data_IF_837640045618
#
_entry.id   IF_837640045618
#
_cell.length_a   1.000
_cell.length_b   1.000
_cell.length_c   1.000
_cell.angle_alpha   90.00
_cell.angle_beta   90.00
_cell.angle_gamma   90.00
#
_symmetry.space_group_name_H-M   'P 1'
#
loop_
_entity.id
_entity.type
_entity.pdbx_description
1 polymer ?
#
# COMPACT_ATOMS: atom_id res chain seq x y z
N UNK A 1 -23.92 -1.50 21.80
CA UNK A 1 -22.83 -0.55 21.33
C UNK A 1 -23.23 -0.84 20.14
N UNK A 2 -22.72 0.30 19.63
CA UNK A 2 -22.47 0.23 17.37
C UNK A 2 -21.50 -0.09 17.43
N UNK A 3 -20.59 -0.97 16.39
CA UNK A 3 -19.83 -1.64 15.99
C UNK A 3 -18.75 -0.09 16.00
N UNK A 4 -17.42 -0.33 15.82
CA UNK A 4 -16.61 0.80 16.08
C UNK A 4 -16.75 0.48 14.27
N UNK A 5 -16.01 1.74 13.66
CA UNK A 5 -16.30 1.89 12.22
C UNK A 5 -14.58 1.58 12.00
N UNK A 6 -13.92 1.06 10.98
CA UNK A 6 -12.82 0.88 10.87
C UNK A 6 -12.42 1.33 9.50
N UNK A 7 -11.54 2.38 8.98
CA UNK A 7 -11.50 2.33 7.22
C UNK A 7 -10.58 1.48 7.33
N UNK A 8 -10.24 1.45 5.92
CA UNK A 8 -9.34 0.28 5.38
C UNK A 8 -9.24 0.10 3.95
N UNK A 9 -7.51 0.55 3.66
CA UNK A 9 -7.46 0.56 2.76
C UNK A 9 -6.35 -0.52 1.90
N UNK A 10 -6.57 -1.48 1.16
CA UNK A 10 -6.16 -2.62 0.65
C UNK A 10 -4.82 -2.21 -0.14
N UNK A 11 -4.06 -3.18 0.11
CA UNK A 11 -2.65 -3.51 -1.03
C UNK A 11 -2.95 -3.06 -2.30
N UNK A 12 -4.45 -3.74 -2.60
CA UNK A 12 -5.22 -3.53 -4.06
C UNK A 12 -5.97 -4.28 -4.17
N UNK A 13 -7.26 -4.75 -5.04
CA UNK A 13 -8.28 -5.08 -5.11
C UNK A 13 -8.28 -6.87 -4.88
N UNK A 14 -6.89 -7.60 -4.95
CA UNK A 14 -7.30 -9.05 -5.03
C UNK A 14 -8.08 -9.37 -3.41
N UNK A 15 -8.42 -10.44 -4.01
CA UNK A 15 -8.63 -10.74 -2.24
C UNK A 15 -8.23 -11.02 -1.53
N UNK A 16 -7.64 -11.89 -1.30
CA UNK A 16 -6.34 -11.81 -0.36
C UNK A 16 -5.94 -10.69 0.66
N UNK A 17 -6.18 -9.48 -0.13
CA UNK A 17 -5.38 -8.18 0.32
C UNK A 17 -7.01 -7.61 0.77
N UNK A 18 -7.84 -7.14 0.31
CA UNK A 18 -9.36 -6.95 0.51
C UNK A 18 -9.90 -7.55 1.06
N UNK A 19 -10.94 -8.79 0.61
CA UNK A 19 -11.87 -9.45 1.17
C UNK A 19 -11.59 -10.05 2.06
N UNK A 20 -10.28 -10.97 2.07
CA UNK A 20 -10.14 -11.76 3.53
C UNK A 20 -9.91 -10.84 4.69
N UNK A 21 -8.99 -9.91 4.64
CA UNK A 21 -9.09 -8.84 5.32
C UNK A 21 -10.13 -8.12 5.92
N UNK A 22 -11.43 -7.77 5.24
CA UNK A 22 -12.45 -6.91 5.19
C UNK A 22 -13.46 -7.87 6.56
N UNK A 23 -13.34 -9.27 5.13
CA UNK A 23 -13.93 -10.25 6.18
C UNK A 23 -13.79 -10.72 7.45
N UNK A 24 -12.46 -10.35 7.82
CA UNK A 24 -11.94 -10.76 9.06
C UNK A 24 -12.59 -9.76 10.01
N UNK A 25 -12.29 -8.34 9.55
CA UNK A 25 -12.64 -7.31 10.44
C UNK A 25 -13.74 -7.47 11.06
N UNK A 26 -15.15 -7.66 10.23
CA UNK A 26 -16.78 -7.82 10.21
C UNK A 26 -16.42 -8.83 10.92
N UNK A 27 -15.94 -10.69 10.72
CA UNK A 27 -15.83 -11.27 11.69
C UNK A 27 -15.96 -11.29 13.22
N UNK A 28 -14.73 -10.40 13.70
CA UNK A 28 -14.47 -9.44 14.60
C UNK A 28 -15.41 -8.54 15.24
N UNK A 29 -16.38 -8.08 14.50
CA UNK A 29 -17.88 -7.32 14.94
C UNK A 29 -17.06 -5.90 14.46
N UNK A 30 -16.44 -5.72 13.80
CA UNK A 30 -15.97 -4.32 13.52
C UNK A 30 -16.50 -3.82 11.98
N UNK A 31 -17.56 -2.73 11.81
CA UNK A 31 -17.74 -1.86 10.32
C UNK A 31 -16.09 -1.57 9.62
N UNK A 32 -16.30 -2.25 8.52
CA UNK A 32 -14.74 -1.96 7.96
C UNK A 32 -15.35 -1.79 6.63
N UNK A 33 -14.93 -0.48 6.53
CA UNK A 33 -15.33 0.27 5.02
C UNK A 33 -13.78 0.63 4.18
N UNK A 34 -14.24 0.15 2.86
CA UNK A 34 -12.94 -0.51 1.59
C UNK A 34 -13.92 0.50 0.19
N UNK A 35 -12.63 1.49 -0.34
CA UNK A 35 -12.96 2.30 -1.31
C UNK A 35 -13.71 1.03 -2.26
N UNK A 36 -14.34 1.36 -2.82
CA UNK A 36 -14.81 0.29 -4.25
C UNK A 36 -13.72 -0.73 -4.82
N UNK A 37 -14.02 -1.36 -5.23
CA UNK A 37 -13.07 -2.12 -5.93
C UNK A 37 -12.57 -1.32 -7.61
N UNK A 38 -13.57 -0.69 -7.90
CA UNK A 38 -13.26 0.04 -9.15
C UNK A 38 -12.14 1.18 -9.06
N UNK A 39 -12.28 1.43 -7.79
CA UNK A 39 -10.54 2.34 -7.15
C UNK A 39 -9.24 1.99 -7.14
N UNK A 40 -9.42 0.59 -6.99
CA UNK A 40 -8.03 -0.03 -6.38
C UNK A 40 -7.52 -1.10 -7.74
N UNK A 41 -6.06 -1.10 -7.44
CA UNK A 41 -5.57 -1.61 -9.24
C UNK A 41 -5.89 -3.31 -8.50
N UNK A 42 -5.55 -4.12 -9.48
CA UNK A 42 -5.49 -5.63 -9.52
C UNK A 42 -4.36 -5.29 -10.27
N UNK A 43 -4.04 -6.98 -10.74
CA UNK A 43 -3.08 -7.41 -11.57
C UNK A 43 -2.44 -6.82 -12.84
N UNK A 44 -3.75 -6.36 -13.51
CA UNK A 44 -3.54 -5.75 -15.04
C UNK A 44 -4.09 -4.51 -14.91
N UNK A 45 -4.86 -4.06 -14.14
CA UNK A 45 -5.46 -2.63 -13.90
C UNK A 45 -4.73 -1.73 -12.69
N UNK A 46 -4.16 -0.43 -13.53
CA UNK A 46 -4.30 0.39 -12.21
C UNK A 46 -5.31 1.21 -11.21
N UNK A 47 -4.76 1.55 -10.02
CA UNK A 47 -5.85 1.72 -8.87
C UNK A 47 -6.20 3.31 -9.46
N UNK A 48 -6.83 3.76 -8.84
CA UNK A 48 -7.15 5.75 -9.11
C UNK A 48 -7.02 6.11 -7.70
N UNK A 49 -5.66 6.71 -7.53
CA UNK A 49 -5.42 7.27 -6.62
C UNK A 49 -5.43 8.40 -5.97
N UNK A 50 -6.59 9.58 -6.77
CA UNK A 50 -7.27 10.39 -6.37
C UNK A 50 -8.89 10.52 -6.15
N UNK A 51 -9.10 9.06 -6.56
CA UNK A 51 -10.69 8.49 -6.42
C UNK A 51 -10.42 7.80 -5.28
N UNK A 52 -9.20 6.79 -4.42
CA UNK A 52 -8.84 6.13 -2.88
C UNK A 52 -8.81 7.62 -2.17
N UNK A 53 -8.15 8.92 -2.30
CA UNK A 53 -8.11 10.10 -1.42
C UNK A 53 -9.07 10.70 -0.69
N UNK A 54 -10.22 11.40 -2.40
CA UNK A 54 -10.92 11.74 -1.77
C UNK A 54 -12.21 10.41 -0.98
N UNK A 55 -11.94 9.16 -1.61
CA UNK A 55 -12.93 8.51 -0.61
C UNK A 55 -12.24 8.36 1.12
N UNK A 56 -11.12 8.29 0.98
CA UNK A 56 -10.70 8.17 2.46
C UNK A 56 -10.34 9.10 3.54
N UNK A 57 -10.63 11.12 2.80
CA UNK A 57 -10.96 12.08 3.50
C UNK A 57 -12.50 11.80 4.12
N UNK A 58 -13.12 11.74 2.94
CA UNK A 58 -14.78 11.59 3.40
C UNK A 58 -15.26 10.35 4.43
N UNK A 59 -14.40 9.19 4.82
CA UNK A 59 -14.09 8.44 5.85
C UNK A 59 -13.59 8.30 6.93
N UNK A 60 -12.73 9.83 7.07
CA UNK A 60 -11.79 9.72 8.08
C UNK A 60 -12.85 11.28 8.99
N UNK A 61 -13.28 11.77 8.02
CA UNK A 61 -14.15 12.97 8.82
C UNK A 61 -15.54 12.76 9.18
N UNK A 62 -16.13 11.35 8.73
CA UNK A 62 -17.25 10.39 9.31
C UNK A 62 -17.43 9.67 10.85
N UNK A 63 -16.52 10.22 11.53
CA UNK A 63 -16.06 9.83 13.41
C UNK A 63 -15.70 8.15 12.84
N UNK A 64 -15.03 7.70 12.10
CA UNK A 64 -14.14 6.47 12.48
C UNK A 64 -13.33 6.27 13.54
N UNK A 65 -13.15 5.08 13.90
CA UNK A 65 -12.32 4.86 15.37
C UNK A 65 -10.46 4.70 14.79
N UNK A 66 -10.43 3.85 13.29
CA UNK A 66 -9.18 4.15 13.26
C UNK A 66 -9.16 4.08 12.11
N UNK A 67 -8.04 4.02 11.60
CA UNK A 67 -7.41 3.83 9.92
C UNK A 67 -6.34 2.86 9.71
N UNK A 68 -6.32 1.82 8.75
CA UNK A 68 -5.67 0.83 8.04
C UNK A 68 -5.05 1.16 6.81
N UNK A 69 -4.38 2.04 6.42
CA UNK A 69 -3.97 1.66 5.21
C UNK A 69 -2.15 1.56 4.51
N UNK A 70 -2.37 0.74 3.04
CA UNK A 70 -1.01 0.79 2.52
C UNK A 70 -0.93 2.18 1.60
N UNK A 71 0.30 1.95 1.84
CA UNK A 71 1.44 3.41 0.97
C UNK A 71 1.41 3.07 -0.34
N UNK A 72 1.13 1.80 -1.24
CA UNK A 72 0.90 1.30 -2.07
C UNK A 72 -0.19 2.11 -2.82
N UNK A 73 -0.99 1.75 -2.56
CA UNK A 73 -2.27 1.95 -2.47
C UNK A 73 -2.40 3.98 -2.66
N UNK A 74 -1.79 4.00 -1.47
CA UNK A 74 -2.28 5.78 -1.27
C UNK A 74 -1.17 6.56 -2.39
N UNK A 75 -0.44 6.00 -2.29
CA UNK A 75 0.90 6.62 -3.04
C UNK A 75 1.33 6.18 -4.60
N UNK A 76 1.04 5.13 -5.17
CA UNK A 76 1.06 4.49 -6.33
C UNK A 76 -0.22 4.39 -7.04
N UNK A 77 -1.16 3.84 -6.27
CA UNK A 77 -2.37 3.18 -7.16
C UNK A 77 -2.06 1.83 -7.01
N UNK A 78 -1.17 0.81 -6.15
CA UNK A 78 -1.07 -0.38 -5.66
C UNK A 78 0.06 -0.98 -5.93
N UNK A 79 0.06 -2.31 -5.77
CA UNK A 79 1.43 -3.04 -5.15
C UNK A 79 2.38 -3.38 -6.43
N UNK A 80 2.08 -3.27 -7.86
CA UNK A 80 2.02 -3.84 -9.12
C UNK A 80 2.58 -2.06 -9.70
N UNK A 81 2.28 -0.61 -9.32
CA UNK A 81 2.43 0.33 -9.82
C UNK A 81 3.58 0.33 -8.57
N UNK A 82 3.87 0.65 -7.44
CA UNK A 82 4.39 0.91 -6.76
C UNK A 82 5.62 -0.05 -6.89
N UNK A 83 6.37 -0.91 -7.62
CA UNK A 83 7.19 -1.63 -8.04
C UNK A 83 7.39 -1.18 -9.51
N UNK A 84 7.09 -0.67 -10.35
CA UNK A 84 7.05 -0.18 -11.82
C UNK A 84 7.54 1.29 -11.77
N UNK A 85 7.29 1.96 -10.17
CA UNK A 85 7.34 3.71 -10.33
C UNK A 85 8.63 4.18 -10.53
N UNK A 86 8.72 4.88 -11.51
CA UNK A 86 9.85 6.42 -11.82
C UNK A 86 9.14 7.81 -10.73
N UNK A 87 8.47 7.68 -9.74
CA UNK A 87 7.86 8.59 -9.85
C UNK A 87 8.93 9.32 -8.27
N UNK A 88 9.69 10.52 -8.20
CA UNK A 88 10.43 10.79 -7.33
C UNK A 88 9.84 11.02 -6.04
N UNK A 89 10.36 10.96 -4.66
CA UNK A 89 10.13 10.79 -3.61
C UNK A 89 9.20 12.66 -3.19
N UNK A 90 9.51 13.43 -3.92
CA UNK A 90 9.02 14.60 -3.91
C UNK A 90 7.45 14.68 -4.21
N UNK A 91 7.57 14.07 -5.24
CA UNK A 91 6.01 14.00 -6.16
C UNK A 91 4.96 13.40 -4.79
N UNK A 92 5.55 12.18 -3.69
CA UNK A 92 4.86 11.59 -3.41
C UNK A 92 4.71 12.13 -2.09
N UNK A 93 5.40 12.70 -1.45
CA UNK A 93 5.58 13.93 -0.06
C UNK A 93 4.32 14.62 0.05
N UNK A 94 3.09 15.10 -1.06
CA UNK A 94 2.78 15.71 -0.84
C UNK A 94 1.00 14.68 -0.13
N UNK A 95 1.15 13.61 -0.89
CA UNK A 95 0.30 12.40 -0.54
C UNK A 95 0.82 11.91 1.03
N UNK A 96 1.95 11.60 1.64
CA UNK A 96 2.14 11.69 2.70
C UNK A 96 1.99 12.50 3.64
N UNK A 97 1.90 13.83 3.34
CA UNK A 97 1.63 14.92 4.25
C UNK A 97 0.12 15.09 4.46
N UNK A 98 -0.66 14.56 3.49
CA UNK A 98 -2.11 14.29 3.60
C UNK A 98 -2.37 12.81 4.70
N UNK A 99 -1.94 12.19 4.46
CA UNK A 99 -2.10 11.16 5.46
C UNK A 99 -1.80 11.63 6.80
N UNK A 100 -0.67 12.53 7.22
CA UNK A 100 -0.20 12.57 8.34
C UNK A 100 -1.13 13.45 9.40
N UNK A 101 -2.29 14.43 8.07
CA UNK A 101 -2.86 15.25 8.76
C UNK A 101 -3.79 14.34 9.37
N UNK A 102 -4.36 13.58 8.30
CA UNK A 102 -5.41 12.30 8.96
C UNK A 102 -4.98 11.86 10.36
N UNK A 103 -3.25 11.11 10.04
CA UNK A 103 -2.44 10.55 11.54
C UNK A 103 -2.80 11.62 12.87
N UNK A 104 -2.65 12.50 12.46
CA UNK A 104 -2.98 13.70 13.84
C UNK A 104 -4.55 13.85 14.33
N UNK A 105 -5.40 13.18 13.75
CA UNK A 105 -6.48 13.07 14.51
C UNK A 105 -7.30 11.50 14.47
N UNK A 106 -7.07 10.68 13.98
CA UNK A 106 -7.45 9.65 13.59
C UNK A 106 -6.52 8.64 14.06
N UNK A 107 -6.51 7.38 14.99
CA UNK A 107 -5.49 6.41 15.06
C UNK A 107 -5.75 6.02 13.69
N UNK A 108 -3.57 5.78 13.61
CA UNK A 108 -3.69 5.62 11.48
C UNK A 108 -2.83 4.36 11.83
N UNK A 109 -2.92 3.12 11.45
CA UNK A 109 -1.63 1.80 10.94
C UNK A 109 -1.63 2.11 9.29
N UNK A 110 -0.03 2.25 9.39
CA UNK A 110 0.37 1.86 7.93
C UNK A 110 1.20 0.70 7.43
N UNK A 111 1.02 0.31 6.29
CA UNK A 111 1.83 -1.03 5.75
C UNK A 111 2.48 -0.55 4.76
N UNK A 112 3.64 -0.87 4.34
CA UNK A 112 4.75 -0.63 3.17
C UNK A 112 5.28 -2.26 2.74
N UNK A 113 5.29 -2.04 1.85
CA UNK A 113 6.10 -3.12 0.99
C UNK A 113 7.55 -3.03 0.55
N UNK A 114 8.81 -3.34 1.16
CA UNK A 114 9.86 -3.43 0.81
C UNK A 114 9.87 -4.74 -0.11
N UNK A 115 9.72 -4.27 -1.82
CA UNK A 115 10.40 -5.22 -2.68
C UNK A 115 11.45 -6.11 -2.51
N UNK A 116 11.80 -7.46 -3.09
CA UNK A 116 12.70 -8.33 -2.57
C UNK A 116 13.31 -7.81 -4.20
N UNK A 117 14.42 -8.40 -4.11
CA UNK A 117 15.09 -8.27 -5.20
C UNK A 117 14.38 -10.06 -6.26
N UNK A 118 14.16 -10.17 -7.34
CA UNK A 118 13.52 -10.97 -8.01
C UNK A 118 14.41 -11.78 -8.59
N UNK A 119 14.84 -12.96 -8.34
CA UNK A 119 15.51 -14.26 -9.04
C UNK A 119 15.64 -14.75 -10.82
N UNK A 120 14.15 -13.66 -10.70
CA UNK A 120 13.77 -14.00 -12.27
C UNK A 120 12.55 -13.24 -11.83
N UNK A 121 12.85 -12.20 -13.53
CA UNK A 121 11.79 -10.98 -13.45
C UNK A 121 10.54 -11.22 -14.00
N UNK A 122 9.16 -10.65 -13.76
CA UNK A 122 7.88 -10.82 -13.85
C UNK A 122 7.32 -10.04 -14.82
N UNK A 123 6.39 -9.92 -15.20
CA UNK A 123 5.47 -9.07 -15.77
C UNK A 123 5.00 -7.64 -14.87
N UNK A 124 5.28 -8.10 -13.41
CA UNK A 124 4.81 -7.18 -12.54
C UNK A 124 6.03 -6.73 -11.77
N UNK A 125 7.50 -6.75 -11.99
CA UNK A 125 8.22 -5.92 -11.77
C UNK A 125 8.59 -5.24 -12.57
N UNK A 126 9.54 -4.17 -12.36
CA UNK A 126 10.30 -3.02 -13.20
C UNK A 126 11.10 -3.43 -14.47
N UNK A 127 11.36 -2.43 -15.17
CA UNK A 127 12.33 -2.80 -16.51
C UNK A 127 13.30 -2.69 -16.30
N UNK A 128 13.65 -2.49 -15.52
CA UNK A 128 15.74 -2.55 -15.07
C UNK A 128 15.84 -3.88 -14.41
N UNK A 129 14.98 -4.67 -14.17
CA UNK A 129 15.24 -5.82 -13.91
C UNK A 129 14.90 -6.96 -14.85
N UNK A 130 14.79 -6.51 -15.58
CA UNK A 130 14.22 -7.19 -16.88
C UNK A 130 15.80 -7.12 -17.75
N UNK A 131 16.71 -6.63 -17.35
CA UNK A 131 18.19 -6.43 -18.45
C UNK A 131 18.87 -7.42 -18.24
N UNK A 132 19.20 -8.62 -17.62
CA UNK A 132 19.85 -9.63 -17.23
C UNK A 132 21.22 -9.67 -16.23
N UNK A 133 21.18 -8.26 -16.00
CA UNK A 133 22.57 -7.44 -15.23
C UNK A 133 22.43 -8.21 -13.65
N UNK A 134 23.29 -10.00 -14.30
CA UNK A 134 23.25 -10.87 -12.91
C UNK A 134 24.22 -10.09 -11.69
N UNK A 135 24.87 -8.99 -11.93
CA UNK A 135 25.94 -8.54 -11.29
C UNK A 135 25.42 -7.00 -10.63
N UNK A 136 24.36 -6.08 -10.73
CA UNK A 136 23.50 -5.60 -10.43
C UNK A 136 22.38 -6.07 -8.99
N UNK A 137 21.65 -7.40 -10.09
CA UNK A 137 20.73 -8.42 -9.02
C UNK A 137 22.00 -9.06 -7.69
N UNK A 138 22.81 -9.01 -7.96
CA UNK A 138 23.90 -9.56 -6.79
C UNK A 138 24.16 -8.07 -5.59
N UNK A 139 24.65 -7.28 -6.25
CA UNK A 139 25.08 -5.89 -5.79
C UNK A 139 23.65 -5.07 -4.88
N UNK A 140 22.77 -5.49 -5.70
CA UNK A 140 21.44 -5.28 -5.18
C UNK A 140 20.67 -6.05 -3.66
N UNK A 141 20.94 -7.34 -3.78
CA UNK A 141 20.86 -8.49 -3.27
C UNK A 141 21.50 -8.22 -1.70
N UNK A 142 22.91 -8.32 -2.12
CA UNK A 142 23.57 -8.03 -0.83
C UNK A 142 23.39 -6.55 0.05
N UNK A 143 23.22 -5.41 -0.74
CA UNK A 143 22.72 -3.87 -0.14
C UNK A 143 21.71 -4.73 0.66
N UNK A 144 20.59 -5.10 0.38
CA UNK A 144 19.14 -5.64 1.05
C UNK A 144 19.70 -6.45 2.15
N UNK A 145 20.71 -7.29 2.42
CA UNK A 145 21.00 -8.17 3.52
C UNK A 145 22.03 -7.15 4.37
N UNK A 146 22.86 -6.43 4.44
CA UNK A 146 23.19 -5.73 5.07
C UNK A 146 22.18 -4.64 5.82
N UNK A 147 21.73 -3.54 4.95
CA UNK A 147 20.60 -3.02 5.63
C UNK A 147 19.38 -3.69 6.50
N UNK A 148 19.11 -5.33 6.39
CA UNK A 148 18.27 -5.97 7.33
C UNK A 148 19.35 -6.39 8.51
N UNK A 149 20.16 -6.66 8.25
CA UNK A 149 21.14 -6.66 9.48
C UNK A 149 21.62 -5.81 10.85
N UNK A 150 21.82 -4.61 9.61
CA UNK A 150 21.57 -3.28 10.47
C UNK A 150 20.68 -3.30 11.30
N UNK A 151 19.32 -3.56 10.88
CA UNK A 151 18.03 -3.14 11.70
C UNK A 151 17.52 -4.24 12.70
N UNK A 152 18.38 -5.18 13.08
CA UNK A 152 17.92 -6.37 13.68
C UNK A 152 19.38 -6.44 14.62
N UNK A 153 20.29 -5.68 14.63
CA UNK A 153 21.50 -5.63 15.48
C UNK A 153 21.64 -4.47 16.70
#
# INVERSE_FOLDING_TARGET
MASPVLVFVPLDGRPVTMDIVADLGRAAGVDVRTPDRVMLSDRFRLGEVDGVWKWLEREAAGGSAALIASVETLCFGGLVASRKSEVGFEEIVPRLHRLYEIASRLPTYVSAVIPRTPQQPTDEDAAYWKTGDQAAMLRHRNRHLQLNADLIS
#
